data_IF_787064064844
#
_entry.id   IF_787064064844
#
_cell.length_a   1.000
_cell.length_b   1.000
_cell.length_c   1.000
_cell.angle_alpha   90.00
_cell.angle_beta   90.00
_cell.angle_gamma   90.00
#
_symmetry.space_group_name_H-M   'P 1'
#
loop_
_entity.id
_entity.type
_entity.pdbx_description
1 polymer ?
#
# COMPACT_ATOMS: atom_id res chain seq x y z
N UNK A 1 -15.39 28.04 -3.16
CA UNK A 1 -13.54 28.79 -2.70
C UNK A 1 -12.50 28.01 -2.74
N UNK A 2 -11.78 28.13 -3.10
CA UNK A 2 -10.21 27.52 -3.77
C UNK A 2 -9.56 27.07 -2.19
N UNK A 3 -9.51 26.38 -1.94
CA UNK A 3 -8.61 25.53 -0.91
C UNK A 3 -7.24 26.11 -1.66
N UNK A 4 -6.29 26.82 -0.20
CA UNK A 4 -5.05 27.16 -0.48
C UNK A 4 -4.43 25.79 0.53
N UNK A 5 -3.12 25.65 -0.31
CA UNK A 5 -2.20 25.13 0.01
C UNK A 5 -1.37 26.40 1.61
N UNK A 6 -1.88 25.94 2.79
CA UNK A 6 -1.18 26.68 3.88
C UNK A 6 -0.08 26.02 4.59
N UNK A 7 0.40 24.84 4.25
CA UNK A 7 1.44 24.82 4.97
C UNK A 7 1.86 22.72 3.69
N UNK A 8 3.62 22.92 3.73
CA UNK A 8 4.07 21.81 2.96
C UNK A 8 4.65 21.06 3.76
N UNK A 9 4.38 19.66 4.59
CA UNK A 9 5.54 19.19 5.26
C UNK A 9 6.09 17.82 4.20
N UNK A 10 7.59 18.14 4.12
CA UNK A 10 8.63 17.03 3.27
C UNK A 10 8.71 16.14 4.14
N UNK A 11 8.20 14.99 4.04
CA UNK A 11 9.07 13.66 4.54
C UNK A 11 10.08 12.85 3.41
N UNK A 12 11.36 13.55 3.72
CA UNK A 12 12.35 12.46 2.95
C UNK A 12 12.23 10.83 2.93
N UNK A 13 12.15 10.53 1.34
CA UNK A 13 12.22 9.07 1.69
C UNK A 13 12.60 8.63 0.31
N UNK A 14 12.73 7.59 0.27
CA UNK A 14 12.80 6.90 -1.51
C UNK A 14 12.04 5.63 -1.73
N UNK A 15 11.78 5.71 -2.73
CA UNK A 15 11.34 3.99 -3.46
C UNK A 15 11.53 2.52 -2.73
N UNK A 16 12.96 2.82 -2.87
CA UNK A 16 13.47 1.48 -2.37
C UNK A 16 13.58 1.46 -0.92
N UNK A 17 13.43 2.86 -0.03
CA UNK A 17 13.31 2.61 1.37
C UNK A 17 11.72 2.91 2.21
N UNK A 18 11.80 3.40 2.73
CA UNK A 18 10.78 3.88 3.92
C UNK A 18 9.14 4.09 3.52
N UNK A 19 9.25 4.71 1.63
CA UNK A 19 8.09 5.43 1.12
C UNK A 19 6.55 4.63 1.62
N UNK A 20 6.88 3.40 0.93
CA UNK A 20 5.36 2.37 1.55
C UNK A 20 5.07 2.42 2.75
N UNK A 21 5.93 2.10 3.63
CA UNK A 21 5.73 2.23 5.49
C UNK A 21 5.04 3.38 5.61
N UNK A 22 5.51 4.61 4.51
CA UNK A 22 5.05 6.34 5.91
C UNK A 22 3.90 5.88 4.99
N UNK A 23 3.49 5.31 3.79
CA UNK A 23 2.14 5.29 3.16
C UNK A 23 1.18 4.51 3.98
N UNK A 24 1.54 3.41 4.33
CA UNK A 24 0.21 2.72 5.04
C UNK A 24 0.54 3.48 6.22
N UNK A 25 1.60 3.48 7.01
CA UNK A 25 0.96 4.47 8.61
C UNK A 25 0.03 5.72 8.38
N UNK A 26 0.64 6.39 7.50
CA UNK A 26 -0.94 7.06 6.83
C UNK A 26 -1.98 7.17 6.43
N UNK A 27 -2.16 5.92 6.67
CA UNK A 27 -3.59 5.18 5.84
C UNK A 27 -3.98 4.58 6.73
N UNK A 28 -3.79 4.46 8.40
CA UNK A 28 -3.85 3.21 9.27
C UNK A 28 -5.21 3.61 9.57
N UNK A 29 -5.35 4.89 10.27
CA UNK A 29 -7.14 5.39 10.09
C UNK A 29 -7.84 4.12 9.39
N UNK A 30 -7.82 4.14 7.90
CA UNK A 30 -8.61 3.10 7.16
C UNK A 30 -8.16 2.13 7.00
N UNK A 31 -7.35 1.41 7.33
CA UNK A 31 -7.06 -0.05 7.46
C UNK A 31 -6.70 -0.71 8.78
N UNK A 32 -6.56 0.23 9.46
CA UNK A 32 -6.51 -0.22 11.04
C UNK A 32 -5.70 -1.27 10.97
N UNK A 33 -4.49 -1.66 10.47
CA UNK A 33 -3.92 -3.04 10.45
C UNK A 33 -2.69 -3.08 12.18
N UNK A 34 -2.38 -3.78 12.80
CA UNK A 34 -1.25 -4.12 13.42
C UNK A 34 0.19 -3.59 12.69
N UNK A 35 1.11 -3.38 13.77
CA UNK A 35 2.47 -3.38 13.09
C UNK A 35 2.70 -4.33 12.23
N UNK A 36 2.58 -5.82 12.67
CA UNK A 36 3.19 -6.87 11.99
C UNK A 36 2.08 -7.07 10.80
N UNK A 37 0.82 -6.48 10.54
CA UNK A 37 0.68 -6.58 9.33
C UNK A 37 0.71 -5.88 8.44
N UNK A 38 0.83 -4.29 8.72
CA UNK A 38 1.47 -3.06 7.84
C UNK A 38 2.97 -3.85 7.49
N UNK A 39 3.49 -4.79 8.04
CA UNK A 39 4.96 -5.30 7.58
C UNK A 39 4.68 -5.67 6.22
N UNK A 40 3.77 -6.63 6.74
CA UNK A 40 3.44 -7.90 5.07
C UNK A 40 2.81 -7.12 3.94
N UNK A 41 2.08 -5.94 4.05
CA UNK A 41 1.30 -4.95 3.52
C UNK A 41 1.91 -4.26 2.45
N UNK A 42 2.94 -3.70 3.39
CA UNK A 42 4.19 -2.99 2.72
C UNK A 42 5.25 -3.74 2.05
N UNK A 43 5.21 -4.89 2.65
CA UNK A 43 6.22 -5.57 1.04
C UNK A 43 5.72 -6.08 0.30
N UNK A 44 4.27 -6.62 0.15
CA UNK A 44 3.45 -6.30 -0.90
C UNK A 44 3.61 -5.13 -1.91
N UNK A 45 3.19 -4.18 -1.53
CA UNK A 45 3.36 -3.36 -2.48
C UNK A 45 5.02 -2.62 -2.92
N UNK A 46 5.66 -3.08 -2.16
CA UNK A 46 7.06 -3.08 -2.45
C UNK A 46 7.30 -3.91 -4.15
N UNK A 47 6.90 -5.15 -3.58
CA UNK A 47 6.93 -6.04 -4.60
C UNK A 47 6.18 -6.00 -6.28
N UNK A 48 4.86 -5.31 -5.76
CA UNK A 48 4.12 -4.63 -6.52
C UNK A 48 4.68 -3.65 -7.76
N UNK A 49 5.33 -2.77 -6.97
CA UNK A 49 6.07 -1.76 -7.53
C UNK A 49 6.92 -2.30 -8.36
N UNK A 50 7.83 -3.12 -7.77
CA UNK A 50 9.14 -3.99 -8.81
C UNK A 50 8.86 -3.96 -10.07
N UNK A 51 7.75 -4.90 -9.99
CA UNK A 51 7.14 -6.19 -10.81
C UNK A 51 6.45 -5.00 -11.83
N UNK A 52 5.69 -3.96 -11.43
CA UNK A 52 5.35 -3.08 -12.18
C UNK A 52 5.78 -2.29 -13.46
N UNK A 53 7.25 -2.44 -12.99
CA UNK A 53 8.35 -1.45 -14.13
C UNK A 53 8.40 -2.83 -15.02
N UNK A 54 8.00 -3.61 -15.19
CA UNK A 54 8.19 -5.10 -15.87
C UNK A 54 6.86 -5.64 -16.84
N UNK A 55 6.16 -5.61 -15.76
CA UNK A 55 4.59 -5.92 -16.37
C UNK A 55 3.50 -4.69 -16.73
N UNK A 56 3.53 -4.34 -17.67
CA UNK A 56 2.49 -2.65 -17.76
C UNK A 56 1.24 -3.66 -18.14
N UNK A 57 0.61 -4.39 -18.15
CA UNK A 57 -0.80 -4.99 -17.87
C UNK A 57 -0.81 -5.19 -16.49
N UNK A 58 -2.23 -4.67 -16.10
CA UNK A 58 -2.32 -4.59 -14.35
C UNK A 58 -2.96 -5.57 -14.53
N UNK A 59 -4.01 -6.45 -14.97
CA UNK A 59 -4.84 -7.75 -14.58
C UNK A 59 -3.33 -8.57 -14.62
N UNK A 60 -2.41 -8.69 -15.49
CA UNK A 60 -1.60 -9.96 -15.37
C UNK A 60 -0.28 -9.60 -13.97
N UNK A 61 -0.17 -8.19 -13.51
CA UNK A 61 0.34 -8.14 -12.54
C UNK A 61 -0.29 -7.89 -11.40
N UNK A 62 -1.54 -7.88 -10.77
CA UNK A 62 -2.04 -8.19 -9.91
C UNK A 62 -2.22 -9.77 -9.75
N UNK A 63 -2.52 -10.89 -10.42
CA UNK A 63 -2.01 -11.92 -10.33
C UNK A 63 -0.35 -12.56 -10.55
N UNK A 64 0.24 -11.82 -10.71
CA UNK A 64 1.88 -12.17 -10.49
C UNK A 64 2.00 -12.23 -9.27
N UNK A 65 1.35 -10.72 -8.52
CA UNK A 65 1.24 -9.91 -7.21
C UNK A 65 0.73 -10.99 -5.80
N UNK A 66 -0.37 -11.35 -6.46
CA UNK A 66 -0.93 -12.97 -5.86
C UNK A 66 -0.41 -14.04 -6.02
N UNK A 67 0.76 -14.14 -7.11
CA UNK A 67 1.10 -15.83 -7.04
C UNK A 67 1.74 -16.11 -5.62
N UNK A 68 2.16 -17.11 -6.15
CA UNK A 68 3.55 -18.07 -4.67
C UNK A 68 4.47 -17.81 -4.66
N UNK A 69 4.90 -17.09 -6.13
CA UNK A 69 6.45 -16.69 -5.52
C UNK A 69 6.71 -15.16 -4.92
N UNK A 70 4.96 -14.62 -5.36
CA UNK A 70 5.37 -13.32 -4.67
C UNK A 70 5.22 -13.29 -3.38
N UNK A 71 4.23 -14.12 -2.90
CA UNK A 71 3.60 -14.17 -1.75
C UNK A 71 4.69 -15.11 -0.61
N UNK A 72 6.02 -15.90 -1.30
CA UNK A 72 6.70 -16.69 -1.05
C UNK A 72 7.94 -15.50 -0.29
N UNK A 73 8.25 -14.92 -1.15
CA UNK A 73 9.18 -13.61 -1.31
C UNK A 73 8.99 -12.58 0.16
N UNK A 74 7.62 -12.30 -0.07
CA UNK A 74 6.97 -11.65 1.16
C UNK A 74 7.32 -12.46 2.43
N UNK A 75 7.09 -13.34 2.71
CA UNK A 75 6.72 -14.03 4.17
C UNK A 75 8.47 -14.53 4.19
N UNK A 76 9.18 -14.38 3.06
CA UNK A 76 10.88 -14.54 3.56
C UNK A 76 11.23 -13.23 3.78
N UNK A 77 11.11 -12.55 3.18
CA UNK A 77 11.37 -11.01 3.68
C UNK A 77 11.27 -10.70 4.97
N UNK A 78 9.84 -10.82 5.37
CA UNK A 78 9.24 -10.72 6.90
C UNK A 78 9.40 -11.61 7.73
N UNK A 79 10.27 -12.96 7.59
CA UNK A 79 10.50 -13.70 8.45
C UNK A 79 9.63 -14.37 9.26
N UNK A 80 8.25 -14.44 8.51
CA UNK A 80 7.04 -14.97 9.20
C UNK A 80 7.14 -16.96 9.03
N UNK A 81 6.61 -17.98 9.61
CA UNK A 81 6.14 -18.91 9.36
C UNK A 81 4.65 -18.86 8.73
N UNK A 82 4.61 -20.14 8.24
CA UNK A 82 3.70 -20.31 6.56
C UNK A 82 1.87 -20.31 7.61
N UNK A 83 1.79 -20.34 8.61
CA UNK A 83 0.79 -20.67 9.36
C UNK A 83 0.49 -19.07 9.91
N UNK A 84 1.30 -18.64 10.90
CA UNK A 84 1.23 -16.83 10.53
C UNK A 84 1.05 -16.19 9.19
N UNK A 85 1.64 -16.14 8.13
CA UNK A 85 1.68 -15.36 6.68
C UNK A 85 -0.27 -16.10 6.68
N UNK A 86 -0.63 -17.06 7.18
CA UNK A 86 -1.89 -17.39 6.21
C UNK A 86 -2.93 -16.42 7.05
N UNK A 87 -2.27 -16.48 8.43
CA UNK A 87 -3.54 -15.75 8.98
C UNK A 87 -3.28 -14.47 9.21
N UNK A 88 -2.25 -13.87 8.48
CA UNK A 88 -2.16 -12.50 8.27
C UNK A 88 -2.85 -12.01 7.19
N UNK A 89 -2.62 -13.00 6.01
CA UNK A 89 -3.22 -12.73 5.07
C UNK A 89 -4.66 -12.65 5.02
N UNK A 90 -5.48 -13.63 5.89
CA UNK A 90 -6.59 -13.47 5.91
C UNK A 90 -6.93 -12.18 7.05
N UNK A 91 -6.14 -11.29 7.36
CA UNK A 91 -6.47 -9.93 8.35
C UNK A 91 -6.50 -8.65 7.49
N UNK A 92 -5.68 -9.17 6.16
CA UNK A 92 -5.23 -8.10 5.14
C UNK A 92 -6.97 -8.22 3.96
N UNK A 93 -7.46 -9.14 3.78
CA UNK A 93 -8.41 -9.51 3.52
C UNK A 93 -10.04 -9.06 4.17
N UNK A 94 -9.65 -9.46 5.68
CA UNK A 94 -10.55 -8.40 6.57
C UNK A 94 -10.91 -7.11 6.55
N UNK A 95 -9.57 -6.37 6.42
CA UNK A 95 -9.44 -5.09 5.87
C UNK A 95 -9.65 -4.39 5.01
N UNK A 96 -9.80 -5.26 4.19
CA UNK A 96 -10.17 -4.80 3.14
C UNK A 96 -8.80 -4.05 1.84
N UNK A 97 -7.42 -4.23 2.75
CA UNK A 97 -6.07 -3.61 1.95
C UNK A 97 -6.19 -5.03 0.73
N UNK A 98 -6.77 -6.35 0.76
CA UNK A 98 -6.85 -7.40 -0.28
C UNK A 98 -8.27 -7.22 -0.40
N UNK A 99 -8.82 -7.18 -1.70
CA UNK A 99 -9.94 -7.30 -2.28
C UNK A 99 -10.08 -7.82 -3.09
N UNK A 100 -10.87 -8.74 -3.82
CA UNK A 100 -11.11 -9.38 -4.90
C UNK A 100 -9.96 -9.97 -5.47
N UNK A 101 -9.51 -11.09 -4.73
CA UNK A 101 -8.07 -11.45 -5.20
C UNK A 101 -7.03 -10.70 -5.43
N UNK A 102 -6.46 -9.22 -5.08
CA UNK A 102 -6.28 -8.41 -5.50
C UNK A 102 -5.95 -7.43 -4.54
N UNK A 103 -4.48 -6.51 -4.37
CA UNK A 103 -4.19 -5.48 -3.25
C UNK A 103 -5.80 -4.50 -3.98
N UNK A 104 -6.49 -4.18 -2.68
CA UNK A 104 -7.09 -2.78 -3.01
C UNK A 104 -6.45 -1.40 -3.23
N UNK A 105 -7.17 -0.95 -4.79
CA UNK A 105 -6.54 -0.15 -5.65
C UNK A 105 -6.34 1.39 -4.53
N UNK A 106 -7.07 1.03 -3.92
CA UNK A 106 -7.78 2.71 -2.82
C UNK A 106 -6.31 2.75 -2.43
N UNK A 107 -5.45 0.94 -1.91
CA UNK A 107 -4.12 1.44 -1.27
C UNK A 107 -2.96 1.34 -1.87
N UNK A 108 -2.95 1.69 -3.33
CA UNK A 108 -2.01 1.74 -4.57
C UNK A 108 -1.77 2.98 -4.39
N UNK A 109 -0.92 3.61 -4.14
CA UNK A 109 -0.36 4.75 -4.61
C UNK A 109 0.63 5.10 -6.22
N UNK A 110 0.13 6.25 -6.27
CA UNK A 110 0.01 6.47 -7.72
C UNK A 110 1.39 7.15 -7.97
N UNK A 111 2.86 6.64 -8.10
CA UNK A 111 3.57 7.25 -8.33
C UNK A 111 4.14 7.05 -9.36
N UNK A 112 5.14 8.12 -9.78
CA UNK A 112 5.91 8.36 -11.32
C UNK A 112 6.92 9.03 -10.88
N UNK A 113 7.39 7.91 -11.48
CA UNK A 113 9.18 7.86 -10.71
C UNK A 113 9.96 8.72 -11.08
N UNK A 114 9.59 9.41 -12.21
CA UNK A 114 10.13 10.63 -13.25
C UNK A 114 10.55 12.14 -12.30
N UNK A 115 9.14 11.71 -11.77
CA UNK A 115 8.36 12.95 -10.84
C UNK A 115 9.35 13.92 -9.74
N UNK A 116 9.98 12.66 -8.99
CA UNK A 116 11.10 13.02 -7.98
C UNK A 116 9.90 12.98 -6.38
N UNK A 117 9.08 12.71 -6.66
CA UNK A 117 8.11 13.15 -5.67
C UNK A 117 6.76 12.62 -5.53
N UNK A 118 5.97 12.66 -4.40
CA UNK A 118 4.62 12.05 -4.36
C UNK A 118 4.02 12.95 -3.41
N UNK A 119 2.84 13.69 -3.86
CA UNK A 119 2.18 14.36 -2.98
C UNK A 119 0.96 13.85 -2.89
N UNK A 120 -0.24 14.16 -1.26
CA UNK A 120 -1.26 13.66 -1.31
C UNK A 120 -1.91 14.72 -0.40
N UNK A 121 -3.04 14.65 -0.95
CA UNK A 121 -4.41 16.03 -1.27
C UNK A 121 -5.07 15.43 0.17
N UNK A 122 -5.41 15.60 1.61
CA UNK A 122 -6.43 15.84 2.50
C UNK A 122 -7.86 16.57 2.55
N UNK A 123 -8.54 16.28 2.44
CA UNK A 123 -9.99 16.98 1.96
C UNK A 123 -10.67 16.38 3.00
N UNK A 124 -10.96 17.75 3.63
CA UNK A 124 -11.70 17.22 5.29
C UNK A 124 -13.29 18.08 4.87
N UNK A 125 -14.18 17.32 4.08
CA UNK A 125 -15.33 18.17 4.16
C UNK A 125 -16.32 18.15 4.90
N UNK A 126 -16.68 19.73 5.26
CA UNK A 126 -17.39 19.77 6.39
C UNK A 126 -18.75 20.08 5.85
N UNK A 127 -19.07 19.97 5.05
CA UNK A 127 -20.54 20.14 4.11
C UNK A 127 -21.59 19.22 4.16
N UNK A 128 -21.05 17.83 4.66
CA UNK A 128 -21.39 16.45 5.20
C UNK A 128 -22.35 16.86 5.95
N UNK A 129 -23.74 16.28 5.81
CA UNK A 129 -24.48 15.83 6.45
C UNK A 129 -24.90 14.86 7.46
N UNK A 130 -24.30 14.27 8.07
CA UNK A 130 -24.95 12.74 8.27
C UNK A 130 -24.02 12.10 7.93
N UNK A 131 -22.80 12.11 6.94
CA UNK A 131 -22.36 11.23 6.50
C UNK A 131 -23.08 9.93 6.46
#
# INVERSE_FOLDING_TARGET
>A
MKGKVNNVIRIPTSLNGNFFKYWLEFLKPFHNLTDREMQVATAFLKHRYELSKVIKDDNILDKVVMGEDTKRAVREECNISLPHFQVIMGKLRKSRVFADGKINPKFIPNVIEDNGNFQLLLHFDFSQNGL
#
